data_IF_106947493627
#
_entry.id   IF_106947493627
#
_cell.length_a   1.000
_cell.length_b   1.000
_cell.length_c   1.000
_cell.angle_alpha   90.00
_cell.angle_beta   90.00
_cell.angle_gamma   90.00
#
_symmetry.space_group_name_H-M   'P 1'
#
loop_
_entity.id
_entity.type
_entity.pdbx_description
1 polymer ?
#
# COMPACT_ATOMS: atom_id res chain seq x y z
N UNK A 1 -7.20 10.29 -16.84
CA UNK A 1 -6.15 9.42 -15.97
C UNK A 1 -5.15 10.33 -14.91
N UNK A 2 -4.94 9.42 -13.94
CA UNK A 2 -3.91 10.07 -12.61
C UNK A 2 -2.43 10.56 -13.40
N UNK A 3 -2.33 11.28 -13.13
CA UNK A 3 -0.84 11.90 -13.25
C UNK A 3 0.18 12.10 -11.94
N UNK A 4 1.20 11.30 -12.76
CA UNK A 4 2.31 12.02 -11.49
C UNK A 4 2.57 13.47 -11.53
N UNK A 5 2.85 13.53 -10.67
CA UNK A 5 3.45 15.24 -10.47
C UNK A 5 4.46 15.46 -9.52
N UNK A 6 5.26 16.48 -10.89
CA UNK A 6 6.85 16.49 -10.67
C UNK A 6 6.82 17.96 -10.46
N UNK A 7 8.08 18.65 -9.65
CA UNK A 7 8.09 20.20 -9.29
C UNK A 7 7.28 20.71 -8.41
N UNK A 8 6.85 19.63 -7.94
CA UNK A 8 6.17 20.09 -6.55
C UNK A 8 5.85 19.40 -5.37
N UNK A 9 5.52 19.91 -4.22
CA UNK A 9 5.40 18.58 -2.91
C UNK A 9 4.03 18.95 -2.22
N UNK A 10 3.48 17.69 -1.47
CA UNK A 10 2.26 17.68 -1.04
C UNK A 10 2.36 18.77 -0.09
N UNK A 11 3.25 19.18 0.33
CA UNK A 11 2.84 20.68 1.17
C UNK A 11 2.58 21.88 0.49
N UNK A 12 3.23 21.90 -0.74
CA UNK A 12 3.18 23.27 -1.73
C UNK A 12 1.88 23.47 -2.09
N UNK A 13 1.39 22.06 -2.59
CA UNK A 13 0.16 21.85 -2.81
C UNK A 13 -1.10 22.30 -1.77
N UNK A 14 -0.79 22.26 -0.31
CA UNK A 14 -1.59 22.46 0.35
C UNK A 14 -2.45 21.12 0.86
N UNK A 15 -2.12 19.72 0.20
CA UNK A 15 -2.41 18.06 0.76
C UNK A 15 -1.29 18.03 2.06
N UNK A 16 -1.93 17.17 3.09
CA UNK A 16 -1.97 16.16 4.26
C UNK A 16 -1.89 14.87 4.51
N UNK A 17 -1.15 14.56 5.30
CA UNK A 17 -1.60 13.21 5.22
C UNK A 17 -2.51 12.85 6.58
N UNK A 18 -3.78 11.88 6.42
CA UNK A 18 -4.64 12.26 7.38
C UNK A 18 -4.01 10.82 8.28
N UNK A 19 -4.61 11.32 9.52
CA UNK A 19 -4.63 10.22 10.67
C UNK A 19 -5.52 8.81 10.12
N UNK A 20 -4.92 8.03 10.36
CA UNK A 20 -5.53 6.61 10.00
C UNK A 20 -7.07 6.58 10.93
N UNK A 21 -7.05 7.14 12.01
CA UNK A 21 -8.47 6.82 12.56
C UNK A 21 -9.41 8.25 11.92
N UNK A 22 -9.32 8.88 10.35
CA UNK A 22 -9.71 9.98 10.21
C UNK A 22 -11.04 8.91 9.31
N UNK A 23 -12.36 9.06 8.77
CA UNK A 23 -13.14 8.75 7.99
C UNK A 23 -12.12 8.08 6.52
N UNK A 24 -12.13 6.49 6.58
CA UNK A 24 -11.83 6.43 5.17
C UNK A 24 -13.05 5.94 4.27
N UNK A 25 -12.41 5.92 3.16
CA UNK A 25 -13.53 5.53 1.72
C UNK A 25 -13.35 4.30 1.34
N UNK A 26 -12.33 3.49 2.12
CA UNK A 26 -12.15 2.14 1.93
C UNK A 26 -10.80 1.58 1.99
N UNK A 27 -10.83 -0.24 2.06
CA UNK A 27 -8.95 -0.58 2.66
C UNK A 27 -8.70 -1.58 1.27
N UNK A 28 -7.70 -1.44 1.28
CA UNK A 28 -7.45 -2.11 0.11
C UNK A 28 -6.05 -3.08 0.78
N UNK A 29 -6.15 -4.28 -0.22
CA UNK A 29 -5.16 -5.49 0.67
C UNK A 29 -4.47 -6.52 -1.44
N UNK A 30 -3.64 -6.73 -0.78
CA UNK A 30 -2.98 -7.76 -1.40
C UNK A 30 -3.01 -9.26 -0.41
N UNK A 31 -3.75 -10.15 -1.94
CA UNK A 31 -3.16 -11.48 -1.86
C UNK A 31 -2.12 -12.02 -1.45
N UNK A 32 -2.13 -12.38 -0.19
CA UNK A 32 -0.74 -13.65 -0.32
C UNK A 32 -0.74 -15.34 -0.89
N UNK A 33 0.26 -15.19 -1.33
CA UNK A 33 0.57 -16.40 -2.82
C UNK A 33 1.95 -16.65 -2.07
N UNK A 34 3.42 -15.83 -2.01
CA UNK A 34 4.32 -16.28 -2.26
C UNK A 34 4.77 -17.37 -1.28
N UNK A 35 5.36 -18.21 -1.73
CA UNK A 35 5.78 -20.07 -1.21
C UNK A 35 7.17 -19.59 -0.12
N UNK A 36 7.49 -18.77 -0.18
CA UNK A 36 9.02 -18.68 0.43
C UNK A 36 8.82 -17.61 1.55
N UNK A 37 7.76 -16.63 1.38
CA UNK A 37 7.59 -16.04 2.66
C UNK A 37 6.09 -16.59 3.56
N UNK A 38 5.17 -17.43 2.51
CA UNK A 38 4.28 -18.38 3.53
C UNK A 38 3.57 -19.51 3.72
N UNK A 39 4.24 -19.79 4.64
CA UNK A 39 4.07 -21.76 5.08
C UNK A 39 2.79 -22.00 4.10
N UNK A 40 2.77 -23.31 3.61
CA UNK A 40 1.67 -24.23 3.36
C UNK A 40 1.16 -23.72 1.74
N UNK A 41 1.95 -23.27 0.73
CA UNK A 41 1.48 -22.49 0.11
C UNK A 41 0.21 -21.31 -0.12
N UNK A 42 0.72 -20.32 1.14
CA UNK A 42 0.03 -19.27 1.81
C UNK A 42 -1.79 -19.49 2.40
N UNK A 43 -1.96 -20.53 2.37
CA UNK A 43 -3.54 -21.16 3.18
C UNK A 43 -3.27 -20.22 4.35
N UNK A 44 -2.74 -20.59 5.05
CA UNK A 44 -2.69 -19.86 6.67
C UNK A 44 -3.04 -18.34 6.20
N UNK A 45 -2.44 -18.03 5.60
CA UNK A 45 -2.34 -16.28 5.48
C UNK A 45 -3.59 -16.05 4.20
N UNK A 46 -3.65 -16.51 3.38
CA UNK A 46 -5.46 -16.59 3.18
C UNK A 46 -6.54 -15.79 3.76
N UNK A 47 -6.51 -17.55 4.43
CA UNK A 47 -7.42 -17.72 6.00
C UNK A 47 -7.61 -16.09 6.95
N UNK A 48 -6.22 -15.84 6.72
CA UNK A 48 -6.25 -14.62 8.12
C UNK A 48 -6.44 -13.27 6.97
N UNK A 49 -6.40 -13.38 6.09
CA UNK A 49 -6.32 -12.21 5.09
C UNK A 49 -8.08 -12.16 4.65
N UNK A 50 -9.09 -13.32 4.56
CA UNK A 50 -10.52 -13.38 4.57
C UNK A 50 -10.44 -13.11 5.70
N UNK A 51 -10.59 -13.41 7.06
CA UNK A 51 -11.11 -13.32 7.96
C UNK A 51 -10.87 -11.63 8.63
N UNK A 52 -9.81 -10.55 8.32
CA UNK A 52 -9.13 -9.58 8.36
C UNK A 52 -10.59 -8.29 7.28
N UNK A 53 -10.70 -9.37 6.02
CA UNK A 53 -11.63 -8.57 5.12
C UNK A 53 -12.67 -8.64 5.47
N UNK A 54 -13.02 -10.15 5.84
CA UNK A 54 -14.63 -9.90 6.24
C UNK A 54 -14.94 -9.34 7.33
N UNK A 55 -14.20 -8.78 8.46
CA UNK A 55 -14.33 -7.98 9.69
C UNK A 55 -14.68 -6.82 8.65
N UNK A 56 -13.54 -5.91 8.36
CA UNK A 56 -13.73 -4.40 7.99
C UNK A 56 -14.91 -4.48 7.01
N UNK A 57 -15.18 -4.97 6.46
CA UNK A 57 -16.77 -5.42 5.57
C UNK A 57 -17.74 -4.75 6.20
N UNK A 58 -17.40 -4.95 7.43
CA UNK A 58 -18.89 -4.57 8.34
C UNK A 58 -18.93 -3.00 8.35
N UNK A 59 -18.06 -2.36 8.01
CA UNK A 59 -17.70 -1.27 8.36
C UNK A 59 -17.30 -0.15 6.92
N UNK A 60 -16.78 -0.57 6.39
CA UNK A 60 -15.93 -0.21 5.09
C UNK A 60 -15.98 -0.86 3.81
N UNK A 61 -15.83 -0.66 2.58
CA UNK A 61 -15.80 -1.37 1.31
C UNK A 61 -13.98 -1.87 1.50
N UNK A 62 -13.86 -2.71 0.90
CA UNK A 62 -12.56 -3.73 0.95
C UNK A 62 -12.29 -4.33 -0.59
N UNK A 63 -11.39 -3.54 -0.82
CA UNK A 63 -10.50 -3.99 -2.58
C UNK A 63 -9.45 -5.18 -2.09
N UNK A 64 -9.26 -6.27 -2.63
CA UNK A 64 -8.56 -7.07 -2.96
C UNK A 64 -7.90 -7.06 -3.96
N UNK A 65 -6.20 -6.80 -4.11
CA UNK A 65 -5.70 -7.36 -5.21
C UNK A 65 -4.99 -8.68 -5.56
N UNK A 66 -4.96 -9.36 -6.57
CA UNK A 66 -4.77 -10.78 -6.91
C UNK A 66 -4.12 -10.75 -7.91
N UNK A 67 -2.92 -12.09 -8.00
CA UNK A 67 -2.62 -12.63 -9.51
C UNK A 67 -3.70 -12.55 -10.59
N UNK A 68 -3.43 -12.86 -11.66
CA UNK A 68 -3.94 -13.59 -12.65
C UNK A 68 -4.09 -14.97 -12.22
N UNK A 69 -3.19 -15.57 -11.85
CA UNK A 69 -3.14 -17.44 -11.06
C UNK A 69 -3.92 -17.33 -9.72
N UNK A 70 -4.06 -16.27 -9.37
CA UNK A 70 -5.16 -16.55 -7.93
C UNK A 70 -6.26 -16.55 -8.02
N UNK A 71 -6.93 -15.54 -8.75
CA UNK A 71 -7.94 -14.62 -9.41
C UNK A 71 -9.04 -15.39 -8.93
N UNK A 72 -9.22 -16.15 -9.10
CA UNK A 72 -10.52 -17.52 -9.38
C UNK A 72 -10.61 -17.95 -7.80
N UNK A 73 -9.12 -18.88 -7.18
CA UNK A 73 -9.22 -19.04 -5.59
C UNK A 73 -9.47 -18.11 -4.77
N UNK A 74 -8.56 -16.30 -4.78
CA UNK A 74 -9.38 -15.40 -4.13
C UNK A 74 -11.06 -14.95 -4.36
N UNK A 75 -11.62 -15.38 -5.49
CA UNK A 75 -13.20 -14.68 -5.80
C UNK A 75 -13.31 -15.80 -5.09
N UNK A 76 -13.47 -16.79 -5.22
CA UNK A 76 -14.62 -18.34 -4.63
C UNK A 76 -14.11 -18.36 -3.36
N UNK A 77 -13.33 -17.61 -2.35
CA UNK A 77 -13.17 -17.50 -0.77
C UNK A 77 -13.84 -16.37 -0.31
N UNK A 78 -13.44 -14.88 -1.04
CA UNK A 78 -13.85 -13.78 -0.12
C UNK A 78 -15.29 -13.38 -0.74
N UNK A 79 -15.85 -13.14 0.18
CA UNK A 79 -17.20 -12.73 0.21
C UNK A 79 -17.55 -11.51 -1.18
N UNK A 80 -18.44 -12.05 -1.73
CA UNK A 80 -19.32 -11.32 -2.80
C UNK A 80 -18.93 -9.47 -2.99
N UNK A 81 -19.12 -9.41 -1.92
CA UNK A 81 -18.86 -7.63 -1.12
C UNK A 81 -17.58 -7.14 -1.45
N UNK A 82 -16.66 -7.77 -1.70
CA UNK A 82 -15.35 -7.63 -1.15
C UNK A 82 -14.75 -7.35 -3.08
N UNK A 83 -14.00 -6.16 -3.59
CA UNK A 83 -14.22 -6.25 -4.72
C UNK A 83 -12.77 -6.50 -4.96
N UNK A 84 -12.83 -7.51 -6.02
CA UNK A 84 -11.66 -8.42 -6.41
C UNK A 84 -10.98 -7.89 -7.55
N UNK A 85 -9.42 -7.45 -7.51
CA UNK A 85 -9.13 -6.69 -8.79
C UNK A 85 -7.93 -7.46 -8.68
N UNK A 86 -7.59 -7.57 -10.10
CA UNK A 86 -6.35 -8.51 -10.94
C UNK A 86 -4.78 -7.51 -10.87
N UNK A 87 -4.18 -7.44 -9.94
CA UNK A 87 -2.86 -6.88 -9.96
C UNK A 87 -2.09 -7.66 -10.04
N UNK A 88 -0.82 -8.09 -10.62
CA UNK A 88 0.00 -8.65 -10.11
C UNK A 88 1.31 -7.86 -9.25
N UNK A 89 1.46 -8.70 -7.94
CA UNK A 89 2.74 -8.20 -6.73
C UNK A 89 3.72 -9.26 -6.38
N UNK A 90 4.83 -8.89 -6.25
CA UNK A 90 5.48 -9.91 -5.77
C UNK A 90 5.42 -10.54 -4.00
N UNK A 91 4.93 -9.65 -3.37
CA UNK A 91 4.07 -9.99 -2.17
C UNK A 91 3.06 -9.54 -1.33
N UNK A 92 2.50 -9.46 -0.29
CA UNK A 92 1.51 -9.03 0.24
C UNK A 92 1.17 -7.40 1.05
N UNK A 93 2.42 -6.98 1.07
CA UNK A 93 2.53 -5.68 2.02
C UNK A 93 1.96 -4.55 1.38
N UNK A 94 1.10 -4.63 1.26
CA UNK A 94 0.56 -3.01 0.67
C UNK A 94 0.18 -1.84 1.71
N UNK A 95 0.59 -2.40 2.96
CA UNK A 95 1.08 -1.39 4.14
C UNK A 95 2.50 -0.24 3.56
N UNK A 96 3.17 -1.21 3.14
CA UNK A 96 4.80 -0.62 2.91
C UNK A 96 5.12 -0.12 1.34
N UNK A 97 4.37 -0.84 0.46
CA UNK A 97 4.45 -0.87 -1.23
C UNK A 97 3.03 0.12 -1.78
N UNK A 98 1.94 0.08 -0.35
CA UNK A 98 1.09 0.71 -1.72
C UNK A 98 1.23 2.68 -0.71
N UNK A 99 -0.06 3.16 -1.72
CA UNK A 99 0.27 4.55 -1.91
C UNK A 99 -0.04 5.20 -0.41
N UNK A 100 0.28 6.07 -0.36
CA UNK A 100 0.13 6.89 1.34
C UNK A 100 -0.58 8.30 0.39
N UNK A 101 -2.30 8.00 1.03
CA UNK A 101 -3.05 8.78 0.37
C UNK A 101 -2.67 10.36 1.46
N UNK A 102 -3.16 11.25 0.52
CA UNK A 102 -3.25 12.73 1.34
C UNK A 102 -4.55 13.41 0.80
N UNK A 103 -5.08 14.38 1.73
CA UNK A 103 -6.14 15.36 1.76
C UNK A 103 -5.76 16.58 1.62
N UNK A 104 -6.62 17.34 1.12
CA UNK A 104 -6.71 18.45 1.33
C UNK A 104 -7.99 19.05 1.78
N UNK A 105 -8.05 20.60 2.10
CA UNK A 105 -9.81 21.09 2.91
C UNK A 105 -10.79 21.58 1.85
N UNK A 106 -10.45 21.16 0.04
CA UNK A 106 -11.45 21.23 -0.85
C UNK A 106 -11.64 19.90 -0.64
N UNK A 107 -11.62 18.68 -0.11
CA UNK A 107 -11.90 17.70 -0.37
C UNK A 107 -10.85 16.67 -1.38
N UNK A 108 -9.97 17.39 -1.98
CA UNK A 108 -9.14 16.71 -3.19
C UNK A 108 -8.33 15.76 -2.60
N UNK A 109 -8.40 14.63 -2.94
CA UNK A 109 -7.69 13.53 -3.09
C UNK A 109 -5.88 13.45 -3.97
N UNK A 110 -5.04 13.14 -2.76
CA UNK A 110 -3.92 12.51 -3.71
C UNK A 110 -3.28 11.73 -3.05
N UNK A 111 -1.24 11.03 -3.78
CA UNK A 111 -1.28 10.15 -3.33
C UNK A 111 0.26 10.25 -3.10
N UNK A 112 0.83 9.58 -2.49
CA UNK A 112 2.67 9.75 -2.32
C UNK A 112 2.67 7.98 -2.64
N UNK A 113 3.89 8.57 -3.48
CA UNK A 113 3.98 6.91 -4.57
C UNK A 113 5.72 6.84 -4.00
N UNK A 114 6.08 5.76 -2.61
CA UNK A 114 7.37 5.90 -1.90
C UNK A 114 7.88 4.71 -2.81
N UNK A 115 9.55 5.10 -3.01
CA UNK A 115 10.29 4.49 -3.91
C UNK A 115 10.02 2.65 -2.66
N UNK A 116 10.41 1.31 -3.06
CA UNK A 116 10.31 0.50 -2.56
C UNK A 116 11.30 -0.44 -2.67
N UNK A 117 11.75 -1.54 -1.61
CA UNK A 117 13.43 -1.89 -2.01
C UNK A 117 13.04 -3.40 -1.01
N UNK A 118 11.78 -3.47 -0.58
CA UNK A 118 11.69 -5.24 -0.05
C UNK A 118 12.61 -4.81 1.07
N UNK A 119 12.76 -3.82 1.78
CA UNK A 119 13.52 -3.08 3.56
C UNK A 119 14.47 -3.59 3.54
N UNK A 120 15.68 -3.12 2.55
CA UNK A 120 17.18 -3.56 1.81
C UNK A 120 17.79 -3.40 0.97
N UNK A 121 16.79 -3.72 -0.34
CA UNK A 121 17.29 -3.88 -1.82
C UNK A 121 18.21 -5.52 -1.68
N UNK A 122 18.77 -5.32 -2.47
CA UNK A 122 19.96 -6.55 -2.52
C UNK A 122 21.03 -6.93 -1.63
N UNK A 123 20.91 -6.38 -0.42
CA UNK A 123 21.31 -6.94 0.65
C UNK A 123 20.99 -7.08 1.94
N UNK A 124 19.92 -6.60 2.12
CA UNK A 124 19.41 -6.86 3.34
C UNK A 124 17.70 -6.93 2.81
N UNK A 125 17.61 -6.87 2.13
CA UNK A 125 16.31 -7.27 1.31
C UNK A 125 15.24 -8.36 1.57
N UNK A 126 13.99 -8.20 2.12
CA UNK A 126 13.20 -9.62 2.22
C UNK A 126 13.47 -10.66 1.00
N UNK A 127 13.33 -10.13 0.07
CA UNK A 127 13.37 -11.08 -1.15
C UNK A 127 13.46 -10.39 -2.30
N UNK A 128 14.01 -10.92 -3.84
CA UNK A 128 14.26 -10.87 -4.60
C UNK A 128 13.42 -11.17 -5.71
N UNK A 129 12.62 -10.57 -6.71
CA UNK A 129 12.34 -9.28 -7.24
C UNK A 129 11.47 -8.45 -6.50
N UNK A 130 11.27 -7.32 -6.61
CA UNK A 130 10.10 -6.19 -5.68
C UNK A 130 9.83 -5.55 -6.72
N UNK A 131 10.01 -5.93 -8.36
CA UNK A 131 9.43 -4.58 -8.98
C UNK A 131 7.69 -4.67 -8.97
N UNK A 132 7.43 -5.57 -8.84
CA UNK A 132 6.01 -5.42 -9.15
C UNK A 132 5.44 -4.95 -7.85
N UNK A 133 5.94 -4.98 -6.57
CA UNK A 133 5.76 -4.19 -5.88
C UNK A 133 5.82 -2.86 -6.05
N UNK A 134 7.09 -2.21 -6.00
CA UNK A 134 7.39 -0.92 -6.23
C UNK A 134 6.29 -0.28 -7.32
N UNK A 135 5.43 -0.79 -7.95
CA UNK A 135 4.31 -0.69 -8.86
C UNK A 135 3.07 -0.42 -8.05
N UNK A 136 3.06 -0.95 -6.57
CA UNK A 136 1.73 -0.91 -6.15
C UNK A 136 0.98 0.23 -6.33
N UNK A 137 1.96 1.20 -5.66
CA UNK A 137 1.22 2.53 -4.99
C UNK A 137 0.77 3.34 -6.45
N UNK A 138 1.40 3.24 -7.76
CA UNK A 138 0.85 3.78 -8.84
C UNK A 138 -0.44 2.82 -9.52
N UNK A 139 -0.19 1.67 -9.62
CA UNK A 139 -1.50 0.87 -10.40
C UNK A 139 -2.47 1.57 -9.08
N UNK A 140 -2.24 1.60 -7.97
CA UNK A 140 -4.19 1.74 -7.17
C UNK A 140 -3.91 2.98 -7.41
N UNK A 141 -3.30 4.16 -7.54
CA UNK A 141 -3.22 5.28 -8.24
C UNK A 141 -4.53 5.62 -9.80
N UNK A 142 -3.75 4.82 -10.15
CA UNK A 142 -4.41 4.89 -11.49
C UNK A 142 -6.45 4.61 -11.45
N UNK A 143 -5.80 3.15 -10.65
CA UNK A 143 -7.36 2.76 -10.65
C UNK A 143 -8.64 3.57 -9.85
N UNK A 144 -7.98 4.27 -8.81
CA UNK A 144 -8.71 5.50 -8.15
C UNK A 144 -9.08 6.65 -8.76
N UNK A 145 -7.93 6.73 -10.00
CA UNK A 145 -7.85 7.95 -10.62
C UNK A 145 -7.46 9.41 -9.64
N UNK A 146 -6.67 8.89 -8.95
CA UNK A 146 -5.57 10.00 -8.08
C UNK A 146 -4.14 10.65 -8.50
N UNK A 147 -3.82 11.68 -8.61
CA UNK A 147 -2.54 12.15 -8.88
C UNK A 147 -1.94 11.55 -7.95
N UNK A 148 -0.58 11.35 -7.84
CA UNK A 148 0.71 11.08 -6.86
C UNK A 148 1.78 11.80 -7.53
N UNK A 149 2.58 11.95 -6.43
CA UNK A 149 4.07 12.28 -5.98
C UNK A 149 4.83 11.22 -6.39
N UNK A 150 5.79 10.77 -7.06
CA UNK A 150 6.93 9.81 -7.07
C UNK A 150 7.77 10.53 -6.40
N UNK A 151 8.71 9.57 -5.17
CA UNK A 151 9.64 9.79 -4.78
C UNK A 151 11.08 8.99 -5.18
N UNK A 152 11.81 9.86 -5.72
CA UNK A 152 12.91 9.32 -6.65
C UNK A 152 14.14 8.90 -5.52
N UNK A 153 15.17 7.83 -5.52
CA UNK A 153 15.81 7.98 -4.80
C UNK A 153 15.75 7.82 -3.15
N UNK A 154 14.60 7.75 -2.85
CA UNK A 154 13.77 7.62 -0.89
C UNK A 154 13.15 7.02 -0.87
N UNK A 155 13.61 5.99 -0.82
CA UNK A 155 12.45 4.64 0.27
C UNK A 155 11.74 5.20 1.60
N UNK A 156 10.61 4.69 1.67
CA UNK A 156 9.99 5.01 2.91
C UNK A 156 8.43 3.67 2.73
N UNK A 157 8.80 3.01 4.10
CA UNK A 157 7.52 2.15 3.86
C UNK A 157 6.71 3.06 4.98
N UNK A 158 5.01 2.69 4.68
CA UNK A 158 4.25 3.16 5.04
C UNK A 158 3.90 2.60 6.61
N UNK A 159 4.31 1.68 6.87
CA UNK A 159 4.32 0.76 8.20
C UNK A 159 5.27 1.55 9.21
N UNK A 160 6.66 2.38 8.38
CA UNK A 160 7.56 3.03 9.43
C UNK A 160 7.20 4.35 9.87
N UNK A 161 5.78 4.76 9.46
CA UNK A 161 5.28 5.94 10.34
C UNK A 161 4.05 6.08 10.35
N UNK A 162 3.88 6.80 10.99
CA UNK A 162 1.92 7.18 12.31
C UNK A 162 1.87 8.40 12.17
N UNK A 163 0.98 9.43 12.11
CA UNK A 163 0.56 10.68 11.77
C UNK A 163 -1.15 11.01 12.66
N UNK A 164 -1.10 12.04 13.65
CA UNK A 164 -2.18 12.22 14.39
C UNK A 164 -3.20 13.20 13.01
N UNK A 165 -2.16 13.85 11.35
CA UNK A 165 -2.75 14.26 10.88
C UNK A 165 -2.96 15.92 11.17
N UNK A 166 -2.39 16.03 11.83
CA UNK A 166 -2.44 17.91 12.73
C UNK A 166 -0.80 18.35 12.94
N UNK A 167 0.05 17.15 12.10
CA UNK A 167 2.16 17.62 11.79
C UNK A 167 2.26 16.93 12.58
N UNK A 168 2.17 15.94 13.59
CA UNK A 168 2.99 14.68 14.52
C UNK A 168 2.90 13.72 14.05
N UNK A 169 4.15 13.34 13.77
CA UNK A 169 4.11 11.85 12.91
C UNK A 169 5.84 11.31 14.25
N UNK A 170 5.07 10.21 13.74
CA UNK A 170 5.68 9.18 14.54
C UNK A 170 6.93 8.00 13.98
N UNK A 171 8.10 7.57 13.89
CA UNK A 171 8.31 6.76 13.39
C UNK A 171 9.25 5.76 13.61
N UNK A 172 9.72 4.69 13.04
CA UNK A 172 10.74 4.04 13.87
C UNK A 172 12.19 4.09 13.65
N UNK A 173 12.87 3.94 14.81
CA UNK A 173 14.06 4.28 14.76
C UNK A 173 15.23 3.74 14.01
N UNK A 174 14.71 2.65 12.90
CA UNK A 174 14.94 2.36 11.94
C UNK A 174 15.14 2.90 10.73
N UNK A 175 14.17 4.18 10.59
CA UNK A 175 13.83 5.00 9.49
C UNK A 175 15.06 6.09 9.66
N UNK A 176 14.83 6.33 11.00
CA UNK A 176 15.86 7.54 11.56
C UNK A 176 17.42 7.18 11.60
N UNK A 177 17.89 6.00 11.16
CA UNK A 177 19.36 5.68 11.68
C UNK A 177 19.86 4.51 10.71
N UNK A 178 19.16 4.08 9.56
CA UNK A 178 19.00 3.39 8.81
C UNK A 178 19.76 4.27 7.50
N UNK A 179 20.76 3.98 6.66
CA UNK A 179 21.35 4.35 5.17
C UNK A 179 20.16 5.12 4.23
N UNK A 180 18.92 4.88 4.44
CA UNK A 180 17.89 5.24 3.79
C UNK A 180 17.71 6.76 3.67
N UNK A 181 18.57 7.27 5.22
CA UNK A 181 18.40 8.95 5.21
C UNK A 181 19.92 9.53 4.55
N UNK A 182 21.13 8.70 4.08
CA UNK A 182 22.15 9.01 3.70
C UNK A 182 22.20 9.19 1.92
#
# INVERSE_FOLDING_TARGET
MAKRITGSTPKLDGYRMPAEFEPQAGVWMLWPERNDNWRDGAKPAQKAFLDVATAILQFEPVTVCVSPAQYQNARERLPRAVRVVEMASNDAWIRDCGPTFLVNDNGGVRAVDWTFNAWGGLVDGLYFPWDLDDQVAQKVCEIERVDSYRTEGFVLEGGSIHVDGEGTVLTTCLLYTSDAAD
#
